data_IF_614222944690
#
_entry.id   IF_614222944690
#
_cell.length_a   1.000
_cell.length_b   1.000
_cell.length_c   1.000
_cell.angle_alpha   90.00
_cell.angle_beta   90.00
_cell.angle_gamma   90.00
#
_symmetry.space_group_name_H-M   'P 1'
#
loop_
_entity.id
_entity.type
_entity.pdbx_description
1 polymer ?
#
# COMPACT_ATOMS: atom_id res chain seq x y z
N UNK A 1 -7.66 -11.25 13.38
CA UNK A 1 -7.55 -10.68 12.07
C UNK A 1 -5.77 -9.95 12.14
N UNK A 2 -5.41 -10.58 11.35
CA UNK A 2 -3.82 -10.32 11.18
C UNK A 2 -3.52 -8.42 10.86
N UNK A 3 -3.24 -7.62 12.12
CA UNK A 3 -2.90 -6.48 11.50
C UNK A 3 -1.63 -6.05 10.93
N UNK A 4 -1.19 -6.80 10.06
CA UNK A 4 -0.30 -6.62 9.02
C UNK A 4 0.51 -5.64 8.81
N UNK A 5 0.43 -4.56 8.92
CA UNK A 5 0.46 -3.20 9.01
C UNK A 5 1.35 -2.64 10.25
N UNK A 6 0.28 -3.32 11.32
CA UNK A 6 0.55 -2.49 12.55
C UNK A 6 1.85 -3.58 13.18
N UNK A 7 1.73 -4.93 12.85
CA UNK A 7 2.56 -5.73 13.59
C UNK A 7 4.15 -5.73 12.77
N UNK A 8 3.74 -5.96 11.54
CA UNK A 8 5.04 -5.67 10.56
C UNK A 8 5.73 -4.73 9.48
N UNK A 9 4.93 -3.88 9.56
CA UNK A 9 4.71 -2.16 9.10
C UNK A 9 4.58 -3.05 7.36
N UNK A 10 4.18 -4.33 6.86
CA UNK A 10 3.85 -4.63 5.82
C UNK A 10 2.68 -4.26 5.19
N UNK A 11 2.30 -3.45 4.00
CA UNK A 11 1.07 -3.28 3.30
C UNK A 11 0.71 -4.45 2.62
N UNK A 12 -0.50 -4.98 2.23
CA UNK A 12 -1.13 -5.90 1.30
C UNK A 12 -1.87 -5.12 0.19
N UNK A 13 -1.22 -5.37 -0.64
CA UNK A 13 -1.61 -4.81 -2.17
C UNK A 13 -2.45 -5.50 -3.07
N UNK A 14 -2.55 -7.07 -2.85
CA UNK A 14 -3.74 -7.56 -3.81
C UNK A 14 -3.52 -9.28 -2.56
N UNK A 15 -4.75 -9.77 -2.68
CA UNK A 15 -5.52 -10.92 -2.07
C UNK A 15 -6.33 -11.60 -3.33
N UNK A 16 -5.49 -12.71 -3.54
CA UNK A 16 -5.58 -13.90 -4.75
C UNK A 16 -6.22 -14.65 -4.46
N UNK A 17 -7.20 -15.23 -4.71
CA UNK A 17 -7.95 -16.85 -4.02
C UNK A 17 -8.49 -17.52 -5.16
N UNK A 18 -8.67 -18.70 -5.98
CA UNK A 18 -9.14 -19.59 -6.78
C UNK A 18 -10.50 -18.77 -7.40
N UNK A 19 -10.97 -18.28 -6.67
CA UNK A 19 -12.44 -17.77 -7.17
C UNK A 19 -12.28 -15.49 -7.58
N UNK A 20 -11.59 -15.34 -6.71
CA UNK A 20 -11.36 -13.80 -7.15
C UNK A 20 -9.98 -13.29 -6.41
N UNK A 21 -9.80 -12.10 -7.36
CA UNK A 21 -8.58 -11.44 -7.20
C UNK A 21 -8.95 -10.38 -6.25
N UNK A 22 -8.49 -9.64 -5.45
CA UNK A 22 -9.08 -8.04 -4.48
C UNK A 22 -7.49 -7.31 -4.74
N UNK A 23 -7.79 -6.32 -4.88
CA UNK A 23 -6.69 -5.01 -4.93
C UNK A 23 -7.26 -3.90 -4.07
N UNK A 24 -5.79 -3.85 -3.37
CA UNK A 24 -5.62 -3.36 -2.30
C UNK A 24 -6.84 -3.04 -0.98
N UNK A 25 -6.85 -4.34 -0.71
CA UNK A 25 -7.95 -4.69 0.04
C UNK A 25 -7.94 -4.01 1.76
N UNK A 26 -9.45 -3.68 2.06
CA UNK A 26 -9.78 -2.79 3.28
C UNK A 26 -8.88 -3.64 4.41
N UNK A 27 -8.63 -2.64 5.56
CA UNK A 27 -8.49 -3.27 7.21
C UNK A 27 -9.18 -4.46 7.56
N UNK A 28 -10.86 -4.79 7.07
CA UNK A 28 -11.37 -5.31 7.40
C UNK A 28 -11.49 -6.51 6.40
N UNK A 29 -10.86 -7.02 5.61
CA UNK A 29 -10.86 -7.73 4.76
C UNK A 29 -10.42 -9.18 5.87
N UNK A 30 -10.87 -9.88 5.43
CA UNK A 30 -10.90 -11.48 5.84
C UNK A 30 -9.85 -12.25 5.04
N UNK A 31 -8.44 -12.53 5.12
CA UNK A 31 -7.80 -14.03 4.53
C UNK A 31 -8.36 -15.23 5.29
N UNK A 32 -8.54 -15.88 3.99
CA UNK A 32 -9.08 -17.09 3.79
C UNK A 32 -8.10 -18.18 3.67
N UNK A 33 -8.19 -19.36 3.55
CA UNK A 33 -7.01 -20.30 3.90
C UNK A 33 -7.06 -20.54 2.23
N UNK A 34 -5.63 -20.95 1.98
CA UNK A 34 -4.76 -21.03 0.55
C UNK A 34 -4.85 -19.69 0.24
N UNK A 35 -5.07 -18.14 0.22
CA UNK A 35 -4.91 -16.94 -0.06
C UNK A 35 -3.74 -17.26 -0.51
N UNK A 36 -3.53 -16.23 -1.81
CA UNK A 36 -2.00 -15.89 -2.12
C UNK A 36 -1.90 -14.05 -2.06
N UNK A 37 -1.16 -13.63 -1.04
CA UNK A 37 -0.84 -12.05 -0.49
C UNK A 37 0.39 -11.40 -1.55
N UNK A 38 0.04 -10.25 -2.41
CA UNK A 38 1.07 -9.75 -2.65
C UNK A 38 1.36 -8.73 -1.76
N UNK A 39 2.58 -8.51 -1.25
CA UNK A 39 3.08 -7.29 -0.25
C UNK A 39 3.83 -6.36 -0.54
N UNK A 40 3.71 -4.94 -0.21
CA UNK A 40 4.95 -3.87 -0.13
C UNK A 40 5.60 -4.34 1.17
N UNK A 41 6.70 -3.50 1.26
CA UNK A 41 7.36 -3.19 2.63
C UNK A 41 9.04 -2.95 2.12
N UNK A 42 9.45 -2.19 3.62
CA UNK A 42 10.89 -2.16 3.24
C UNK A 42 11.87 -3.87 3.22
N UNK A 43 13.36 -3.81 3.70
CA UNK A 43 13.49 -4.22 3.80
C UNK A 43 13.89 -5.11 5.40
N UNK A 44 13.52 -4.33 5.72
CA UNK A 44 13.89 -4.24 7.60
C UNK A 44 12.18 -4.88 8.15
N UNK A 45 11.23 -4.57 7.13
CA UNK A 45 9.82 -4.69 7.61
C UNK A 45 9.51 -6.53 7.34
N UNK A 46 10.48 -6.32 6.22
CA UNK A 46 10.42 -7.86 5.28
C UNK A 46 11.30 -9.50 5.95
N UNK A 47 12.33 -9.00 6.80
CA UNK A 47 12.84 -9.20 7.48
C UNK A 47 12.33 -9.77 8.92
N UNK A 48 11.41 -8.34 9.68
CA UNK A 48 10.46 -9.11 10.55
C UNK A 48 9.97 -10.19 10.52
N UNK A 49 8.50 -9.90 9.19
CA UNK A 49 8.31 -10.35 8.61
C UNK A 49 8.13 -12.26 8.37
N UNK A 50 9.27 -12.10 7.56
CA UNK A 50 10.29 -13.62 7.68
C UNK A 50 10.50 -14.36 9.18
N UNK A 51 10.95 -13.79 10.19
CA UNK A 51 11.49 -13.95 11.18
C UNK A 51 9.53 -14.83 11.53
N UNK A 52 8.89 -14.19 11.61
CA UNK A 52 7.31 -14.73 12.06
C UNK A 52 6.42 -16.14 11.16
N UNK A 53 7.32 -15.81 10.28
CA UNK A 53 7.03 -17.21 9.52
C UNK A 53 7.75 -18.10 9.68
N UNK A 54 9.25 -17.52 9.94
CA UNK A 54 10.22 -18.79 10.25
C UNK A 54 9.73 -19.80 11.97
N UNK A 55 9.59 -18.84 12.59
CA UNK A 55 9.02 -18.89 14.36
C UNK A 55 7.66 -19.64 14.01
N UNK A 56 7.07 -19.74 12.86
CA UNK A 56 5.90 -20.38 13.32
C UNK A 56 4.31 -19.96 13.43
N UNK A 57 4.81 -18.53 13.91
CA UNK A 57 3.97 -17.61 14.39
C UNK A 57 2.48 -17.20 13.21
N UNK A 58 2.92 -17.43 12.00
CA UNK A 58 2.41 -17.39 10.85
C UNK A 58 1.94 -18.62 10.12
N UNK A 59 0.76 -18.92 9.49
CA UNK A 59 0.70 -20.40 9.09
C UNK A 59 0.68 -19.78 7.40
N UNK A 60 1.79 -19.55 6.91
CA UNK A 60 2.24 -18.51 5.93
C UNK A 60 3.59 -19.18 4.76
N UNK A 61 3.92 -19.00 3.78
CA UNK A 61 4.86 -19.45 3.31
C UNK A 61 5.40 -18.49 2.35
N UNK A 62 6.41 -18.09 1.96
CA UNK A 62 7.12 -17.72 1.03
C UNK A 62 7.27 -18.05 -0.67
N UNK A 63 6.08 -17.96 -1.14
CA UNK A 63 5.92 -18.23 -2.87
C UNK A 63 7.05 -18.00 -3.71
N UNK A 64 7.60 -16.28 -3.42
CA UNK A 64 8.91 -15.62 -4.36
C UNK A 64 9.94 -15.41 -3.34
N UNK A 65 10.67 -14.80 -3.79
CA UNK A 65 11.59 -14.28 -3.12
C UNK A 65 11.48 -13.15 -3.41
N UNK A 66 11.23 -11.94 -2.46
CA UNK A 66 11.14 -10.03 -2.24
C UNK A 66 11.99 -9.55 -3.62
N UNK A 67 11.48 -9.11 -4.73
CA UNK A 67 11.97 -7.92 -5.30
C UNK A 67 11.66 -6.61 -5.11
N UNK A 68 12.60 -6.07 -5.87
CA UNK A 68 12.63 -4.70 -5.85
C UNK A 68 11.19 -4.04 -6.44
N UNK A 69 10.89 -2.90 -5.66
CA UNK A 69 9.07 -2.38 -6.68
C UNK A 69 9.70 -1.79 -8.20
N UNK A 70 11.22 -1.60 -8.64
CA UNK A 70 11.34 -1.42 -9.75
C UNK A 70 11.28 -2.89 -10.41
N UNK A 71 12.23 -3.83 -10.06
CA UNK A 71 11.28 -5.24 -10.57
C UNK A 71 10.32 -5.79 -10.48
N UNK A 72 9.16 -5.47 -10.51
CA UNK A 72 8.33 -5.47 -10.07
C UNK A 72 7.28 -4.62 -11.14
N UNK A 73 7.76 -3.44 -11.57
CA UNK A 73 6.66 -2.44 -12.28
C UNK A 73 7.65 -3.24 -13.54
N UNK A 74 8.77 -3.55 -13.88
CA UNK A 74 8.84 -3.99 -15.25
C UNK A 74 8.93 -5.73 -15.39
N UNK A 75 7.96 -6.39 -14.62
CA UNK A 75 7.58 -7.47 -14.71
C UNK A 75 5.83 -7.24 -15.56
N UNK A 76 5.50 -6.66 -14.83
CA UNK A 76 3.82 -6.13 -15.30
C UNK A 76 3.46 -5.73 -16.48
N UNK A 77 5.17 -4.53 -17.25
CA UNK A 77 5.07 -4.31 -18.39
C UNK A 77 5.15 -5.09 -19.76
N UNK A 78 5.61 -6.49 -19.14
CA UNK A 78 5.43 -7.89 -20.13
C UNK A 78 4.39 -8.68 -20.34
N UNK A 79 3.42 -8.30 -19.50
CA UNK A 79 2.47 -9.25 -19.32
C UNK A 79 0.84 -7.97 -20.02
N UNK A 80 0.82 -8.37 -21.23
CA UNK A 80 0.19 -7.69 -22.01
C UNK A 80 -1.35 -8.19 -21.98
N UNK A 81 -1.80 -8.99 -21.47
CA UNK A 81 -3.11 -9.55 -21.96
C UNK A 81 -4.59 -9.69 -20.14
N UNK A 82 -3.56 -8.65 -19.25
CA UNK A 82 -4.63 -8.54 -18.15
C UNK A 82 -4.33 -7.62 -17.14
N UNK A 83 -3.71 -6.52 -17.56
CA UNK A 83 -2.77 -5.66 -16.61
C UNK A 83 -3.24 -4.64 -16.25
N UNK A 84 -3.35 -4.98 -14.92
CA UNK A 84 -4.33 -3.90 -13.58
C UNK A 84 -2.82 -3.32 -13.03
N UNK A 85 -2.25 -2.31 -14.08
CA UNK A 85 -1.76 -1.40 -14.34
C UNK A 85 -1.52 -0.51 -12.71
N UNK A 86 -0.57 -0.96 -12.08
CA UNK A 86 -0.57 -0.18 -10.66
C UNK A 86 0.74 1.24 -10.92
N UNK A 87 0.13 2.42 -10.46
CA UNK A 87 0.82 3.80 -10.72
C UNK A 87 1.39 4.22 -9.08
N UNK A 88 2.31 4.88 -9.49
CA UNK A 88 2.67 5.69 -8.07
C UNK A 88 2.54 6.79 -8.56
N UNK A 89 2.22 8.17 -7.87
CA UNK A 89 2.27 9.82 -8.12
C UNK A 89 2.54 9.98 -6.81
N UNK A 90 2.95 10.84 -6.61
CA UNK A 90 3.62 12.35 -5.98
C UNK A 90 2.22 13.37 -6.37
N UNK A 91 1.93 13.58 -4.34
CA UNK A 91 0.73 14.75 -4.27
C UNK A 91 1.51 15.45 -3.20
N UNK A 92 0.85 16.76 -3.69
CA UNK A 92 1.49 17.71 -2.16
C UNK A 92 0.19 18.55 -1.88
N UNK A 93 0.56 18.30 -0.67
CA UNK A 93 -0.67 18.71 0.25
C UNK A 93 -0.72 20.51 0.60
N UNK A 94 -1.66 20.76 -0.29
CA UNK A 94 -1.89 22.43 -0.11
C UNK A 94 -2.96 22.99 0.72
N UNK A 95 -3.49 24.36 1.10
CA UNK A 95 -4.36 24.85 2.14
C UNK A 95 -5.53 24.71 1.45
N UNK A 96 -5.99 24.07 0.60
CA UNK A 96 -6.95 24.07 0.06
C UNK A 96 -7.14 22.25 -0.27
N UNK A 97 -6.36 21.52 0.54
CA UNK A 97 -6.56 19.91 0.15
C UNK A 97 -7.42 19.63 1.70
N UNK A 98 -8.39 18.97 1.18
CA UNK A 98 -9.44 17.98 1.91
C UNK A 98 -8.63 17.30 3.04
N UNK A 99 -7.59 16.98 3.23
CA UNK A 99 -6.71 16.07 3.97
C UNK A 99 -6.06 16.84 5.16
N UNK A 100 -5.85 18.20 4.85
CA UNK A 100 -4.76 18.74 5.36
C UNK A 100 -6.06 19.07 7.24
N UNK A 101 -4.45 18.64 8.16
CA UNK A 101 -4.94 18.91 9.50
C UNK A 101 -5.76 17.03 9.68
N UNK A 102 -6.00 16.62 8.60
CA UNK A 102 -6.20 15.02 9.05
C UNK A 102 -5.38 14.17 9.78
N UNK A 103 -5.88 12.77 10.19
CA UNK A 103 -4.40 11.49 10.18
C UNK A 103 -4.99 10.63 8.68
N UNK A 104 -3.66 10.42 8.50
CA UNK A 104 -3.70 9.24 7.36
C UNK A 104 -5.21 8.18 7.44
N UNK A 105 -5.10 7.90 8.67
CA UNK A 105 -6.20 6.98 9.36
C UNK A 105 -7.76 7.30 8.85
N UNK A 106 -7.76 8.88 9.09
CA UNK A 106 -9.16 9.63 9.12
C UNK A 106 -9.21 10.19 7.70
N UNK A 107 -8.56 9.80 6.86
CA UNK A 107 -8.41 10.14 5.21
C UNK A 107 -9.28 9.06 4.25
N UNK A 108 -9.29 7.91 4.97
CA UNK A 108 -10.28 6.66 4.27
C UNK A 108 -9.59 6.36 2.70
N UNK A 109 -8.11 6.89 2.67
CA UNK A 109 -7.55 6.87 1.34
C UNK A 109 -7.44 5.13 0.70
N UNK A 110 -7.07 4.51 1.49
CA UNK A 110 -7.90 3.25 1.40
C UNK A 110 -9.10 2.22 1.12
N UNK A 111 -9.78 2.88 2.09
CA UNK A 111 -10.83 2.30 2.02
C UNK A 111 -11.78 2.65 1.08
N UNK A 112 -12.03 4.00 0.62
CA UNK A 112 -13.16 4.22 0.00
C UNK A 112 -12.03 4.87 -2.06
N UNK A 113 -10.63 5.12 -2.26
CA UNK A 113 -10.16 5.41 -3.11
C UNK A 113 -9.42 4.20 -3.56
N UNK A 114 -8.80 3.20 -2.97
CA UNK A 114 -8.86 1.57 -2.95
C UNK A 114 -6.96 2.29 -3.32
N UNK A 115 -6.49 3.02 -2.45
CA UNK A 115 -5.08 3.70 -3.02
C UNK A 115 -4.35 3.48 -1.60
N UNK A 116 -2.61 3.57 -1.74
CA UNK A 116 -1.78 3.11 -0.51
C UNK A 116 -1.19 4.71 -0.63
N UNK A 117 -0.77 4.87 0.81
CA UNK A 117 0.20 6.03 0.93
C UNK A 117 1.26 5.14 1.43
N UNK A 118 2.20 5.38 0.65
CA UNK A 118 3.35 4.21 0.69
C UNK A 118 4.61 5.46 1.08
N UNK A 119 4.38 6.51 1.10
CA UNK A 119 5.81 7.37 1.58
C UNK A 119 5.33 9.14 1.86
N UNK A 120 6.01 9.51 2.45
CA UNK A 120 5.37 11.34 3.23
C UNK A 120 7.11 11.82 3.23
N UNK A 121 7.01 13.13 2.09
CA UNK A 121 8.41 13.88 2.54
C UNK A 121 7.69 15.73 3.31
N UNK A 122 8.82 15.56 3.99
CA UNK A 122 8.14 17.39 4.95
C UNK A 122 9.39 17.64 4.89
N UNK A 123 9.35 18.89 4.40
CA UNK A 123 10.62 19.78 4.15
C UNK A 123 12.23 18.52 3.29
N UNK A 124 13.12 18.47 4.73
CA UNK A 124 14.09 17.42 4.33
C UNK A 124 13.77 16.14 5.16
N UNK A 125 12.73 15.97 5.22
CA UNK A 125 12.47 14.54 6.43
C UNK A 125 11.74 13.97 5.43
N UNK A 126 12.52 12.94 5.00
CA UNK A 126 11.43 11.11 4.08
C UNK A 126 11.09 10.43 5.27
N UNK A 127 9.55 9.87 5.11
CA UNK A 127 8.96 8.53 5.47
C UNK A 127 8.53 7.64 4.69
N UNK A 128 9.12 6.22 4.91
CA UNK A 128 8.68 5.34 4.30
C UNK A 128 7.21 4.54 5.13
N UNK A 129 6.49 4.24 4.36
CA UNK A 129 5.17 3.78 5.61
C UNK A 129 4.79 4.29 6.50
N UNK A 130 4.09 5.78 5.88
CA UNK A 130 4.29 6.67 7.14
C UNK A 130 2.94 5.95 8.38
N UNK A 131 3.26 6.40 9.55
CA UNK A 131 2.08 5.78 10.40
C UNK A 131 0.86 5.92 10.51
N UNK A 132 -0.70 5.65 10.16
CA UNK A 132 -1.88 6.12 10.18
C UNK A 132 -2.32 6.91 11.04
N UNK A 133 -1.43 7.11 12.29
CA UNK A 133 -1.88 8.23 13.36
C UNK A 133 -1.11 10.01 12.83
N UNK A 134 0.01 9.31 12.06
CA UNK A 134 0.25 10.96 11.07
C UNK A 134 -0.48 11.98 11.37
N UNK A 135 -0.91 12.74 11.00
CA UNK A 135 -1.26 14.00 10.72
C UNK A 135 -0.77 15.25 9.79
N UNK A 136 -1.58 15.01 8.62
CA UNK A 136 -0.96 16.14 7.22
C UNK A 136 -0.83 17.15 7.25
N UNK A 137 0.13 18.06 6.71
CA UNK A 137 0.32 19.33 6.76
C UNK A 137 0.46 20.05 5.64
N UNK A 138 0.79 20.92 5.62
CA UNK A 138 0.61 21.91 4.48
C UNK A 138 1.97 21.76 4.01
N UNK A 139 2.46 21.41 3.02
CA UNK A 139 3.53 21.53 2.01
C UNK A 139 4.07 19.66 1.84
N UNK A 140 3.19 19.01 2.86
CA UNK A 140 3.58 17.01 2.64
C UNK A 140 2.88 16.98 1.00
N UNK A 141 4.62 16.18 0.74
CA UNK A 141 4.31 15.14 -0.27
C UNK A 141 4.06 14.09 -0.07
N UNK A 142 2.95 13.64 -0.59
CA UNK A 142 2.88 12.36 -0.52
C UNK A 142 2.87 11.39 -1.42
N UNK A 143 3.66 10.31 -1.29
CA UNK A 143 3.88 9.00 -2.23
C UNK A 143 2.71 8.38 -2.43
N UNK A 144 1.52 8.08 -3.42
CA UNK A 144 0.36 7.32 -3.45
C UNK A 144 0.59 5.95 -4.55
N UNK A 145 0.56 4.99 -3.97
CA UNK A 145 0.18 3.91 -4.81
C UNK A 145 -1.02 3.32 -4.91
N UNK A 146 -1.75 2.86 -6.20
CA UNK A 146 -2.87 2.68 -6.51
C UNK A 146 -3.08 1.96 -7.85
N UNK A 147 -4.27 1.59 -8.24
CA UNK A 147 -4.04 0.97 -9.83
C UNK A 147 -4.38 2.74 -10.72
N UNK A 148 -4.41 2.44 -12.16
CA UNK A 148 -4.41 3.76 -12.82
C UNK A 148 -5.60 4.45 -12.52
N UNK A 149 -6.72 3.60 -12.44
CA UNK A 149 -8.38 3.76 -12.86
C UNK A 149 -8.50 5.00 -11.34
N UNK A 150 -7.63 4.11 -9.99
CA UNK A 150 -8.09 4.93 -8.51
C UNK A 150 -7.23 5.94 -8.65
N UNK A 151 -6.00 6.33 -9.06
CA UNK A 151 -5.22 6.85 -9.09
C UNK A 151 -5.48 8.49 -9.92
N UNK A 152 -6.31 8.35 -10.93
CA UNK A 152 -6.86 8.90 -12.19
C UNK A 152 -7.97 9.81 -11.49
N UNK A 153 -8.44 9.16 -10.48
CA UNK A 153 -9.69 9.39 -9.93
C UNK A 153 -9.50 10.23 -9.06
N UNK A 154 -8.86 9.95 -7.94
CA UNK A 154 -8.17 10.96 -6.96
C UNK A 154 -7.48 11.82 -7.16
N UNK A 155 -7.14 11.66 -8.09
CA UNK A 155 -6.53 13.32 -8.47
C UNK A 155 -7.34 14.33 -9.36
N UNK A 156 -8.17 13.66 -9.88
CA UNK A 156 -9.59 14.33 -10.49
C UNK A 156 -10.49 14.95 -9.91
N UNK A 157 -10.99 14.09 -8.63
CA UNK A 157 -11.59 14.75 -7.26
C UNK A 157 -11.16 15.74 -6.83
N UNK A 158 -9.97 15.96 -6.19
CA UNK A 158 -9.40 17.32 -5.93
C UNK A 158 -9.20 16.67 -4.32
N UNK A 159 -9.36 15.62 -4.34
CA UNK A 159 -8.97 15.14 -2.88
C UNK A 159 -7.88 14.94 -1.90
N UNK A 160 -6.74 14.90 -3.05
CA UNK A 160 -5.14 15.65 -2.41
C UNK A 160 -4.98 17.08 -2.63
#
# INVERSE_FOLDING_TARGET
QLAFRELYGCNILQVSTPEEVIDMPGGHHILQKDSTLLMIGTDSQFKLFDTAINTQRLCMTLVEEPITMREFMLREDNDKENVSVFLSCAITIDKHSPILGKSLKDTNIRDDWHCLVIGLERGSYTMTNPNVSLVFEKGDLLWVLGKQKMINQLVREEIL
#
